data_IF_875416611952
#
_entry.id   IF_875416611952
#
_cell.length_a   1.000
_cell.length_b   1.000
_cell.length_c   1.000
_cell.angle_alpha   90.00
_cell.angle_beta   90.00
_cell.angle_gamma   90.00
#
_symmetry.space_group_name_H-M   'P 1'
#
loop_
_entity.id
_entity.type
_entity.pdbx_description
1 polymer ?
#
# COMPACT_ATOMS: atom_id res chain seq x y z
N UNK A 1 30.74 -5.68 6.14
CA UNK A 1 29.81 -4.58 7.11
C UNK A 1 29.24 -3.50 6.62
N UNK A 2 29.46 -2.55 5.25
CA UNK A 2 29.13 -1.97 4.65
C UNK A 2 28.14 -1.94 3.87
N UNK A 3 27.63 -3.20 3.46
CA UNK A 3 26.26 -4.14 2.88
C UNK A 3 25.26 -4.22 3.98
N UNK A 4 25.65 -4.65 4.99
CA UNK A 4 24.13 -4.77 5.98
C UNK A 4 24.23 -3.64 6.73
N UNK A 5 23.86 -2.47 6.49
CA UNK A 5 23.77 -1.28 7.35
C UNK A 5 22.90 -0.56 6.11
N UNK A 6 23.13 -0.80 4.61
CA UNK A 6 22.20 -0.43 3.13
C UNK A 6 20.85 -1.24 3.61
N UNK A 7 21.33 -2.72 3.88
CA UNK A 7 20.24 -3.93 3.84
C UNK A 7 19.20 -3.63 5.24
N UNK A 8 19.64 -2.69 6.31
CA UNK A 8 18.98 -2.77 7.31
C UNK A 8 17.89 -1.53 6.83
N UNK A 9 18.76 -0.58 6.18
CA UNK A 9 17.76 1.15 6.07
C UNK A 9 16.76 0.40 5.08
N UNK A 10 17.57 -0.68 3.83
CA UNK A 10 15.91 -0.84 2.91
C UNK A 10 15.08 -1.38 3.71
N UNK A 11 15.73 -2.58 4.61
CA UNK A 11 14.35 -3.76 5.64
C UNK A 11 13.86 -2.25 6.25
N UNK A 12 13.80 -0.88 6.71
CA UNK A 12 12.99 0.09 7.02
C UNK A 12 12.18 0.19 6.18
N UNK A 13 12.25 0.52 5.03
CA UNK A 13 11.65 0.87 3.81
C UNK A 13 10.39 -1.02 3.21
N UNK A 14 10.77 -1.69 3.69
CA UNK A 14 10.01 -2.94 3.30
C UNK A 14 9.23 -3.62 3.83
N UNK A 15 9.61 -3.48 5.30
CA UNK A 15 8.76 -4.56 6.18
C UNK A 15 7.79 -3.76 6.49
N UNK A 16 7.29 -2.59 6.06
CA UNK A 16 6.33 -2.04 6.53
C UNK A 16 4.72 -2.11 5.71
N UNK A 17 5.05 -2.56 4.81
CA UNK A 17 3.59 -3.02 4.41
C UNK A 17 2.67 -4.56 5.00
N UNK A 18 3.29 -5.28 6.39
CA UNK A 18 3.33 -6.26 7.01
C UNK A 18 4.08 -6.20 8.62
N UNK A 19 4.03 -5.23 9.01
CA UNK A 19 4.07 -5.18 10.62
C UNK A 19 2.53 -5.48 11.52
N UNK A 20 2.34 -6.73 10.95
CA UNK A 20 1.12 -7.24 12.24
C UNK A 20 2.22 -7.94 13.41
N UNK A 21 3.60 -7.86 13.27
CA UNK A 21 4.18 -8.03 14.69
C UNK A 21 4.53 -7.50 15.53
N UNK A 22 3.26 -7.02 16.58
CA UNK A 22 3.85 -6.18 17.50
C UNK A 22 3.14 -6.79 18.99
N UNK A 23 3.73 -7.10 20.07
CA UNK A 23 3.63 -8.17 21.20
C UNK A 23 2.41 -7.38 21.67
N UNK A 24 1.73 -8.46 22.51
CA UNK A 24 0.24 -8.19 22.45
C UNK A 24 0.06 -8.05 24.21
N UNK A 25 1.17 -6.53 24.73
CA UNK A 25 1.13 -5.97 25.70
C UNK A 25 -0.65 -4.69 25.84
N UNK A 26 -1.35 -5.07 26.50
CA UNK A 26 -2.49 -4.38 26.82
C UNK A 26 -2.26 -2.97 27.08
N UNK A 27 -1.60 -1.89 26.48
CA UNK A 27 -1.22 -0.99 26.74
C UNK A 27 -2.64 0.08 26.79
N UNK A 28 -2.93 -0.01 28.32
CA UNK A 28 -4.16 1.12 28.82
C UNK A 28 -3.94 2.64 27.75
N UNK A 29 -3.33 2.75 27.09
CA UNK A 29 -2.67 4.06 25.99
C UNK A 29 -3.97 4.48 25.73
N UNK A 30 -5.07 5.53 26.17
CA UNK A 30 -5.91 6.37 25.56
C UNK A 30 -6.35 6.39 23.87
N UNK A 31 -6.88 5.29 23.38
CA UNK A 31 -7.65 4.86 22.42
C UNK A 31 -8.56 6.44 22.24
N UNK A 32 -8.22 7.57 23.07
CA UNK A 32 -9.03 8.87 22.69
C UNK A 32 -9.44 9.57 21.48
N UNK A 33 -8.18 9.10 20.51
CA UNK A 33 -8.83 9.54 18.97
C UNK A 33 -9.54 8.49 18.76
N UNK A 34 -9.37 7.38 18.56
CA UNK A 34 -10.51 5.87 18.05
C UNK A 34 -11.32 5.93 18.31
N UNK A 35 -11.82 6.16 19.91
CA UNK A 35 -13.03 6.69 20.73
C UNK A 35 -13.90 7.70 19.98
N UNK A 36 -13.15 8.89 19.96
CA UNK A 36 -13.51 9.96 19.41
C UNK A 36 -14.16 9.67 18.15
N UNK A 37 -13.56 8.77 16.96
CA UNK A 37 -14.07 8.46 15.96
C UNK A 37 -15.26 7.35 15.95
N UNK A 38 -14.92 6.39 16.73
CA UNK A 38 -15.93 5.62 16.84
C UNK A 38 -17.39 5.89 17.43
N UNK A 39 -17.21 7.21 17.88
CA UNK A 39 -18.55 8.26 18.66
C UNK A 39 -18.93 9.27 17.74
N UNK A 40 -18.25 9.18 16.24
CA UNK A 40 -18.34 10.30 15.66
C UNK A 40 -18.60 9.42 13.76
N UNK A 41 -18.44 8.35 13.59
CA UNK A 41 -18.93 7.75 12.52
C UNK A 41 -19.43 6.41 12.77
N UNK A 42 -20.21 5.98 11.88
CA UNK A 42 -21.30 5.16 11.79
C UNK A 42 -20.32 3.75 11.59
N UNK A 43 -20.30 3.09 12.07
CA UNK A 43 -20.01 1.47 11.84
C UNK A 43 -20.17 0.79 11.01
N UNK A 44 -19.80 -0.02 10.06
CA UNK A 44 -19.81 -0.78 8.73
C UNK A 44 -20.02 -2.37 9.50
N UNK A 45 -21.38 -2.90 9.50
CA UNK A 45 -20.62 -4.65 9.88
C UNK A 45 -20.43 -5.21 8.81
N UNK A 46 -19.38 -5.86 8.98
CA UNK A 46 -18.04 -6.93 7.90
C UNK A 46 -18.25 -8.12 8.32
N UNK A 47 -19.11 -9.06 8.03
CA UNK A 47 -19.19 -10.71 7.79
C UNK A 47 -17.69 -11.09 6.83
N UNK A 48 -16.77 -11.66 7.83
CA UNK A 48 -15.24 -12.40 7.02
C UNK A 48 -15.67 -14.33 7.05
N UNK A 49 -15.09 -14.39 5.59
CA UNK A 49 -14.83 -15.51 5.19
C UNK A 49 -13.20 -15.59 5.01
N UNK A 50 -12.81 -16.51 5.19
CA UNK A 50 -11.75 -17.31 5.20
C UNK A 50 -11.01 -18.15 3.86
N UNK A 51 -10.48 -17.68 2.64
CA UNK A 51 -10.67 -18.76 1.19
C UNK A 51 -9.03 -18.66 2.30
N UNK A 52 -8.80 -20.18 1.94
CA UNK A 52 -7.47 -20.71 2.09
C UNK A 52 -6.59 -21.00 1.19
N UNK A 53 -5.39 -20.30 1.32
CA UNK A 53 -4.29 -19.90 0.48
C UNK A 53 -3.73 -21.47 0.78
N UNK A 54 -2.67 -22.15 0.19
CA UNK A 54 -2.01 -23.39 0.18
C UNK A 54 -0.64 -23.12 0.54
N UNK A 55 -0.28 -23.73 1.33
CA UNK A 55 0.65 -23.67 2.46
C UNK A 55 2.31 -23.35 1.46
N UNK A 56 2.29 -23.51 0.62
CA UNK A 56 3.01 -23.18 -0.39
C UNK A 56 3.39 -21.70 -0.75
N UNK A 57 2.44 -20.91 -0.17
CA UNK A 57 2.65 -19.41 -0.52
C UNK A 57 3.34 -18.87 0.86
N UNK A 58 3.99 -18.47 0.83
CA UNK A 58 4.77 -18.35 2.27
C UNK A 58 4.72 -16.81 2.81
N UNK A 59 5.41 -15.64 1.77
CA UNK A 59 4.87 -14.20 2.14
C UNK A 59 4.08 -13.56 0.87
N UNK A 60 2.97 -13.97 0.81
CA UNK A 60 2.00 -13.54 -0.02
C UNK A 60 2.28 -11.42 0.66
N UNK A 61 3.24 -10.66 -0.70
CA UNK A 61 2.87 -9.84 -0.26
C UNK A 61 1.97 -8.78 -1.24
N UNK A 62 1.28 -9.32 -2.76
CA UNK A 62 0.67 -8.39 -3.44
C UNK A 62 -0.32 -9.31 -3.72
N UNK A 63 -1.83 -8.76 -3.93
CA UNK A 63 -2.82 -9.29 -4.03
C UNK A 63 -3.46 -8.63 -5.96
N UNK A 64 -3.71 -9.42 -6.75
CA UNK A 64 -4.78 -8.57 -7.35
C UNK A 64 -6.05 -9.47 -8.43
N UNK A 65 -7.29 -8.98 -8.05
CA UNK A 65 -8.24 -9.64 -8.32
C UNK A 65 -8.48 -9.96 -10.13
N UNK A 66 -8.35 -10.32 -10.64
CA UNK A 66 -8.50 -10.65 -12.32
C UNK A 66 -10.01 -10.16 -12.82
N UNK A 67 -10.25 -8.92 -13.88
CA UNK A 67 -11.62 -8.57 -14.24
C UNK A 67 -12.70 -9.64 -14.49
N UNK A 68 -13.45 -9.28 -14.45
CA UNK A 68 -14.35 -10.24 -14.44
C UNK A 68 -14.72 -11.87 -14.04
N UNK A 69 -13.84 -12.10 -12.98
CA UNK A 69 -13.39 -13.36 -12.71
C UNK A 69 -13.83 -13.34 -11.06
N UNK A 70 -13.58 -14.90 -10.78
CA UNK A 70 -13.29 -15.12 -9.54
C UNK A 70 -12.33 -15.54 -9.67
N UNK A 71 -11.07 -15.17 -10.23
CA UNK A 71 -9.72 -15.31 -10.17
C UNK A 71 -8.73 -13.96 -9.59
N UNK A 72 -7.33 -14.60 -8.64
CA UNK A 72 -6.66 -13.73 -8.28
C UNK A 72 -4.87 -13.86 -8.70
N UNK A 73 -4.12 -12.96 -8.56
CA UNK A 73 -2.80 -13.07 -9.04
C UNK A 73 -2.29 -12.73 -8.08
N UNK A 74 -1.76 -13.55 -7.35
CA UNK A 74 -0.59 -12.81 -6.04
C UNK A 74 0.88 -13.20 -6.26
N UNK A 75 1.39 -12.40 -5.91
CA UNK A 75 3.02 -12.14 -5.68
C UNK A 75 3.66 -12.90 -4.56
N UNK A 76 4.08 -13.80 -3.80
CA UNK A 76 4.72 -14.57 -2.98
C UNK A 76 6.56 -13.86 -3.14
N UNK A 77 6.48 -12.86 -1.73
CA UNK A 77 8.36 -12.31 -1.87
C UNK A 77 9.03 -13.14 -1.51
N UNK A 78 8.65 -14.29 -1.07
CA UNK A 78 9.71 -15.44 -0.01
C UNK A 78 10.32 -16.12 -1.13
N UNK A 79 9.23 -16.60 -2.59
CA UNK A 79 10.16 -17.35 -3.68
C UNK A 79 9.64 -16.80 -4.53
N UNK A 80 9.99 -15.59 -4.98
CA UNK A 80 9.34 -14.31 -6.05
C UNK A 80 8.61 -15.21 -7.12
N UNK A 81 7.37 -15.69 -6.77
CA UNK A 81 6.31 -16.38 -7.84
C UNK A 81 5.14 -15.24 -7.92
N UNK A 82 4.98 -16.07 -8.98
CA UNK A 82 3.53 -14.61 -9.13
C UNK A 82 2.45 -16.13 -9.00
N UNK A 83 1.33 -16.40 -8.38
CA UNK A 83 0.45 -17.40 -8.50
C UNK A 83 -1.09 -17.21 -9.12
N UNK A 84 -1.15 -17.76 -9.61
CA UNK A 84 -3.39 -17.36 -10.12
C UNK A 84 -3.95 -18.93 -9.41
N UNK A 85 -4.57 -17.62 -8.40
CA UNK A 85 -5.83 -18.35 -7.18
C UNK A 85 -7.09 -18.70 -7.78
N UNK A 86 -7.89 -19.37 -7.62
CA UNK A 86 -9.18 -19.16 -7.71
C UNK A 86 -10.38 -18.52 -6.37
N UNK A 87 -11.06 -18.63 -6.28
CA UNK A 87 -11.83 -17.79 -5.00
C UNK A 87 -11.91 -18.60 -3.60
N UNK A 88 -11.30 -20.18 -3.87
CA UNK A 88 -11.27 -20.90 -2.72
C UNK A 88 -10.10 -20.78 -2.30
N UNK A 89 -8.67 -20.32 -3.41
CA UNK A 89 -7.52 -20.01 -2.99
C UNK A 89 -6.45 -21.08 -3.45
N UNK A 90 -6.95 -21.99 -3.91
CA UNK A 90 -6.28 -23.46 -4.93
C UNK A 90 -5.11 -22.44 -5.59
N UNK A 91 -4.23 -22.90 -5.82
CA UNK A 91 -3.41 -22.97 -6.89
C UNK A 91 -3.68 -23.20 -8.74
N UNK A 92 -3.63 -21.93 -9.50
CA UNK A 92 -4.14 -22.84 -10.79
C UNK A 92 -2.85 -23.11 -11.56
N UNK A 93 -2.00 -22.04 -11.16
CA UNK A 93 -0.81 -22.08 -12.25
C UNK A 93 0.02 -20.90 -11.56
N UNK A 94 1.03 -21.46 -11.82
CA UNK A 94 2.18 -20.15 -11.25
C UNK A 94 3.52 -20.19 -12.47
N UNK A 95 4.17 -18.60 -11.75
CA UNK A 95 5.17 -18.18 -12.90
C UNK A 95 5.87 -17.54 -11.95
N UNK A 96 7.11 -17.46 -12.81
CA UNK A 96 8.26 -16.53 -11.93
C UNK A 96 9.33 -17.35 -11.55
N UNK A 97 10.08 -17.13 -10.21
CA UNK A 97 10.97 -17.49 -9.49
C UNK A 97 12.35 -16.53 -9.32
N UNK A 98 12.81 -16.64 -8.76
CA UNK A 98 14.13 -15.76 -8.18
C UNK A 98 15.49 -15.73 -9.38
N UNK A 99 15.28 -14.79 -10.12
CA UNK A 99 16.45 -14.86 -11.34
C UNK A 99 16.45 -13.28 -12.08
N UNK A 100 16.89 -13.84 -13.26
CA UNK A 100 17.50 -13.42 -14.31
C UNK A 100 16.90 -13.46 -15.60
N UNK A 101 16.49 -14.54 -15.81
CA UNK A 101 15.75 -14.85 -16.87
C UNK A 101 14.34 -14.04 -17.46
N UNK A 102 14.12 -15.21 -18.76
CA UNK A 102 12.38 -14.63 -18.68
C UNK A 102 11.38 -14.67 -17.89
N UNK A 103 10.53 -13.88 -17.27
CA UNK A 103 9.66 -14.75 -16.70
C UNK A 103 10.00 -14.13 -15.06
N UNK A 104 11.55 -14.17 -14.92
CA UNK A 104 12.24 -14.60 -13.39
C UNK A 104 11.98 -12.80 -12.26
N UNK A 105 12.21 -13.18 -11.31
CA UNK A 105 12.29 -11.70 -10.17
C UNK A 105 13.23 -11.67 -9.49
N UNK A 106 13.53 -10.06 -8.84
CA UNK A 106 14.32 -9.82 -8.24
C UNK A 106 13.93 -9.31 -7.11
N UNK A 107 12.84 -8.30 -7.54
CA UNK A 107 12.26 -7.47 -6.32
C UNK A 107 11.10 -6.84 -6.88
N UNK A 108 9.51 -7.28 -6.96
CA UNK A 108 8.81 -6.83 -7.75
C UNK A 108 8.15 -6.14 -6.85
N UNK A 109 8.01 -4.78 -7.20
CA UNK A 109 7.20 -3.60 -6.19
C UNK A 109 5.60 -3.28 -6.47
N UNK A 110 5.41 -3.62 -7.76
CA UNK A 110 3.85 -3.77 -7.74
C UNK A 110 3.46 -4.68 -8.82
N UNK A 111 1.76 -5.03 -8.62
CA UNK A 111 1.27 -6.33 -9.61
C UNK A 111 0.11 -5.78 -9.67
N UNK A 112 0.18 -4.90 -11.32
CA UNK A 112 -0.90 -4.08 -12.00
C UNK A 112 -1.96 -4.93 -12.97
N UNK A 113 -2.83 -4.74 -13.07
CA UNK A 113 -3.96 -5.67 -14.03
C UNK A 113 -3.63 -4.60 -14.74
N UNK A 114 -3.27 -4.76 -16.18
CA UNK A 114 -4.01 -3.72 -17.22
C UNK A 114 -5.59 -3.63 -17.63
N UNK A 115 -5.80 -2.79 -18.74
CA UNK A 115 -7.50 -2.56 -19.12
C UNK A 115 -7.23 -3.80 -19.82
N UNK A 116 -6.13 -4.12 -20.80
CA UNK A 116 -5.84 -5.32 -21.75
C UNK A 116 -5.86 -6.72 -21.34
N UNK A 117 -6.13 -7.11 -19.65
CA UNK A 117 -6.58 -7.66 -19.03
C UNK A 117 -5.13 -8.90 -18.63
N UNK A 118 -4.35 -8.09 -18.90
CA UNK A 118 -2.53 -8.66 -18.51
C UNK A 118 -2.40 -8.18 -17.14
N UNK A 119 -1.36 -8.89 -16.74
CA UNK A 119 -0.74 -8.87 -16.00
C UNK A 119 0.91 -8.27 -15.63
N UNK A 120 0.79 -6.93 -15.49
CA UNK A 120 2.19 -6.41 -15.41
C UNK A 120 3.04 -6.44 -14.19
N UNK A 121 4.00 -7.04 -14.06
CA UNK A 121 4.91 -7.14 -12.83
C UNK A 121 6.23 -6.14 -12.65
N UNK A 122 6.02 -4.64 -12.04
CA UNK A 122 7.53 -4.18 -12.16
C UNK A 122 8.44 -4.56 -11.06
N UNK A 123 9.58 -4.88 -11.89
CA UNK A 123 10.42 -5.30 -11.02
C UNK A 123 11.29 -4.12 -11.24
N UNK A 124 11.76 -3.69 -9.74
CA UNK A 124 12.82 -2.53 -9.45
C UNK A 124 14.03 -2.50 -9.42
N UNK A 125 14.25 -3.87 -8.97
CA UNK A 125 15.99 -4.00 -9.20
C UNK A 125 16.53 -4.67 -10.68
N UNK A 126 15.40 -5.60 -11.22
CA UNK A 126 16.17 -4.99 -12.82
C UNK A 126 15.53 -4.28 -13.85
N UNK A 127 14.85 -2.98 -13.63
CA UNK A 127 14.36 -2.14 -13.95
C UNK A 127 13.66 -2.94 -15.25
N UNK A 128 12.42 -3.66 -14.76
CA UNK A 128 12.06 -4.30 -16.17
C UNK A 128 10.60 -4.23 -15.26
N UNK A 129 9.77 -4.50 -16.75
CA UNK A 129 8.10 -4.84 -16.48
C UNK A 129 8.05 -6.19 -17.02
N UNK A 130 7.52 -7.12 -16.59
CA UNK A 130 7.02 -8.07 -17.07
C UNK A 130 5.88 -8.24 -16.99
N UNK A 131 5.57 -9.22 -18.47
CA UNK A 131 4.36 -9.38 -18.80
C UNK A 131 3.36 -10.60 -19.10
N UNK A 132 2.80 -11.08 -18.34
CA UNK A 132 2.19 -12.07 -17.65
C UNK A 132 0.71 -12.48 -18.74
N UNK A 133 -0.32 -13.39 -19.23
CA UNK A 133 -1.22 -13.53 -19.87
C UNK A 133 -2.46 -14.57 -19.04
N UNK A 134 -3.17 -14.74 -18.52
CA UNK A 134 -3.81 -15.98 -18.10
C UNK A 134 -4.61 -16.25 -19.30
N UNK A 135 -4.24 -17.44 -19.77
CA UNK A 135 -5.19 -18.23 -20.65
C UNK A 135 -5.64 -19.41 -20.21
N UNK A 136 -7.35 -19.63 -20.25
CA UNK A 136 -7.73 -20.79 -19.35
C UNK A 136 -7.38 -20.79 -17.96
N UNK A 137 -6.45 -21.54 -17.43
CA UNK A 137 -6.43 -21.56 -15.97
C UNK A 137 -4.67 -21.35 -16.11
N UNK A 138 -4.36 -20.52 -17.19
CA UNK A 138 -2.38 -20.87 -17.24
C UNK A 138 -2.02 -19.33 -17.09
N UNK A 139 -0.78 -18.84 -16.43
CA UNK A 139 -0.02 -17.78 -16.77
C UNK A 139 1.09 -18.47 -17.25
N UNK A 140 0.81 -17.11 -19.03
CA UNK A 140 1.57 -17.20 -19.68
C UNK A 140 2.53 -16.23 -19.86
N UNK A 141 3.69 -16.61 -19.76
CA UNK A 141 4.53 -15.51 -20.20
C UNK A 141 5.22 -14.65 -21.45
N UNK A 142 4.78 -13.56 -21.93
CA UNK A 142 4.11 -12.49 -22.88
C UNK A 142 5.81 -11.86 -23.20
N UNK A 143 6.12 -11.34 -22.69
CA UNK A 143 7.79 -10.42 -22.81
C UNK A 143 7.70 -9.90 -21.57
N UNK A 144 9.45 -9.24 -21.39
CA UNK A 144 9.49 -8.56 -20.73
C UNK A 144 10.21 -7.08 -21.27
N UNK A 145 10.03 -6.02 -20.75
CA UNK A 145 9.93 -4.46 -21.17
C UNK A 145 11.32 -3.94 -20.26
N UNK A 146 12.56 -3.76 -20.65
CA UNK A 146 13.17 -2.76 -19.65
C UNK A 146 13.19 -1.18 -20.04
N UNK A 147 13.25 -0.50 -18.84
CA UNK A 147 12.93 0.55 -18.70
C UNK A 147 14.56 1.38 -17.96
N UNK A 148 14.15 2.51 -18.48
CA UNK A 148 15.28 3.57 -17.80
C UNK A 148 15.07 3.99 -16.83
N UNK A 149 15.88 4.00 -15.48
CA UNK A 149 15.99 4.10 -14.20
C UNK A 149 17.37 5.13 -13.81
N UNK A 150 16.97 6.01 -14.51
CA UNK A 150 18.25 7.10 -13.69
C UNK A 150 18.42 7.45 -12.74
N UNK A 151 20.00 7.19 -12.04
CA UNK A 151 19.72 7.46 -10.34
C UNK A 151 18.97 8.38 -9.76
N UNK A 152 18.54 9.82 -10.49
CA UNK A 152 17.77 10.69 -10.16
C UNK A 152 16.09 10.69 -9.77
N UNK A 153 15.89 9.52 -10.74
CA UNK A 153 14.09 9.13 -10.37
C UNK A 153 14.31 7.57 -10.98
N UNK A 154 13.35 7.41 -9.75
CA UNK A 154 13.00 5.80 -9.61
C UNK A 154 11.83 5.70 -9.66
N UNK A 155 11.65 4.64 -10.50
CA UNK A 155 9.78 4.16 -10.88
C UNK A 155 9.25 3.72 -10.00
N UNK A 156 7.87 3.74 -9.75
CA UNK A 156 7.81 3.26 -8.35
C UNK A 156 5.87 2.52 -8.88
N UNK A 157 5.13 3.19 -9.74
CA UNK A 157 4.14 2.78 -10.12
C UNK A 157 3.81 2.85 -11.50
N UNK A 158 3.33 1.88 -12.27
CA UNK A 158 3.00 1.55 -13.51
C UNK A 158 1.01 1.69 -14.05
N UNK A 159 0.43 2.17 -14.51
CA UNK A 159 -0.86 2.02 -15.14
C UNK A 159 -1.17 1.69 -16.40
N UNK A 160 -1.59 0.79 -16.62
CA UNK A 160 -1.76 0.49 -18.06
C UNK A 160 -3.02 0.53 -18.19
N UNK A 161 -3.99 1.51 -19.17
CA UNK A 161 -5.14 1.64 -19.18
C UNK A 161 -5.19 1.51 -20.71
N UNK A 162 -7.24 1.79 -20.81
CA UNK A 162 -7.28 1.57 -23.05
C UNK A 162 -6.95 2.67 -23.36
N UNK A 163 -6.77 4.25 -22.49
CA UNK A 163 -6.48 5.26 -22.95
C UNK A 163 -4.88 5.82 -22.83
N UNK A 164 -3.90 5.14 -22.14
CA UNK A 164 -2.76 5.07 -22.03
C UNK A 164 -2.08 4.62 -21.32
N UNK A 165 -0.67 4.69 -20.86
CA UNK A 165 0.10 4.23 -19.75
C UNK A 165 0.45 5.50 -19.29
N UNK A 166 0.72 5.12 -18.08
CA UNK A 166 0.97 6.43 -16.85
C UNK A 166 2.29 5.63 -16.04
N UNK A 167 3.45 6.62 -15.58
CA UNK A 167 4.08 5.95 -14.67
C UNK A 167 4.59 6.91 -13.73
N UNK A 168 4.29 6.89 -12.13
CA UNK A 168 5.02 7.71 -11.06
C UNK A 168 6.06 7.21 -10.90
N UNK A 169 6.89 8.35 -10.86
CA UNK A 169 8.48 8.45 -10.38
C UNK A 169 8.66 9.09 -9.58
N UNK A 170 9.86 8.36 -8.50
CA UNK A 170 10.12 8.98 -7.08
C UNK A 170 11.46 9.77 -7.79
N UNK A 171 11.36 11.31 -7.87
CA UNK A 171 12.66 11.69 -8.22
C UNK A 171 13.64 12.49 -6.83
N UNK A 172 14.38 11.86 -6.90
CA UNK A 172 15.44 12.31 -5.35
C UNK A 172 16.91 12.08 -5.82
N UNK A 173 17.56 12.88 -4.72
CA UNK A 173 18.68 12.70 -5.08
C UNK A 173 19.48 11.80 -4.09
N UNK A 174 18.65 10.24 -4.47
CA UNK A 174 19.13 8.80 -3.18
C UNK A 174 18.91 9.57 -1.85
N UNK A 175 19.68 8.77 -0.70
CA UNK A 175 19.92 9.05 0.56
C UNK A 175 20.60 10.89 0.76
N UNK A 176 20.97 11.21 -0.26
CA UNK A 176 21.88 12.50 0.15
C UNK A 176 21.18 13.81 0.59
N UNK A 177 19.96 13.49 0.29
CA UNK A 177 18.81 15.14 0.24
C UNK A 177 17.58 14.29 1.20
N UNK A 178 16.94 15.11 1.82
CA UNK A 178 15.74 14.95 2.51
C UNK A 178 15.10 15.06 1.05
N UNK A 179 15.14 15.92 0.00
CA UNK A 179 14.51 16.30 -0.89
C UNK A 179 14.03 15.36 -2.33
N UNK A 180 12.57 15.30 -2.42
CA UNK A 180 12.05 14.37 -3.32
C UNK A 180 10.79 14.89 -3.31
N UNK A 181 10.51 14.50 -4.75
CA UNK A 181 9.06 14.51 -4.73
C UNK A 181 8.69 13.13 -5.98
N UNK A 182 7.12 13.02 -5.87
CA UNK A 182 6.87 12.23 -6.95
C UNK A 182 6.01 13.05 -8.35
N UNK A 183 6.48 12.51 -9.46
CA UNK A 183 6.46 12.85 -11.02
C UNK A 183 4.88 11.87 -11.38
N UNK A 184 4.27 11.91 -11.98
CA UNK A 184 3.74 11.72 -12.80
C UNK A 184 3.72 11.57 -14.47
N UNK A 185 3.95 10.76 -15.31
CA UNK A 185 3.91 10.77 -16.15
C UNK A 185 2.49 10.07 -17.50
N UNK A 186 3.30 10.55 -18.27
CA UNK A 186 2.46 9.40 -19.74
C UNK A 186 3.51 8.80 -19.87
N UNK A 187 3.21 7.81 -20.78
CA UNK A 187 4.23 6.66 -20.96
C UNK A 187 4.12 6.09 -22.40
N UNK A 188 5.18 5.70 -23.42
CA UNK A 188 4.59 5.39 -24.50
C UNK A 188 5.00 3.79 -24.67
N UNK A 189 4.80 2.91 -25.74
CA UNK A 189 4.91 1.10 -25.14
C UNK A 189 6.21 0.68 -25.01
N UNK A 190 6.85 1.35 -24.44
CA UNK A 190 8.18 0.83 -23.99
C UNK A 190 8.53 1.50 -22.31
N UNK A 191 7.30 1.85 -22.06
CA UNK A 191 7.23 2.47 -20.67
C UNK A 191 8.15 3.49 -20.38
N UNK A 192 8.79 4.30 -21.39
CA UNK A 192 9.51 5.29 -21.11
C UNK A 192 8.71 6.80 -21.24
N UNK A 193 8.75 7.37 -20.11
CA UNK A 193 8.28 9.13 -20.16
C UNK A 193 7.73 9.77 -21.02
N UNK A 194 6.99 9.99 -21.69
CA UNK A 194 6.58 11.49 -23.00
C UNK A 194 6.41 12.35 -22.78
N UNK A 195 5.48 12.53 -21.47
CA UNK A 195 4.62 13.81 -21.24
C UNK A 195 4.72 13.90 -19.07
N UNK A 196 5.54 14.82 -18.79
CA UNK A 196 4.89 15.15 -17.45
C UNK A 196 3.72 15.54 -17.64
N UNK A 197 2.70 15.11 -16.19
CA UNK A 197 1.09 15.16 -16.00
C UNK A 197 1.13 16.07 -14.83
N UNK A 198 1.54 15.79 -13.90
CA UNK A 198 1.66 16.25 -12.74
C UNK A 198 3.14 15.83 -11.19
N UNK A 199 3.15 16.86 -10.46
CA UNK A 199 4.16 16.53 -9.28
C UNK A 199 3.38 16.94 -8.02
N UNK A 200 3.56 15.77 -6.84
CA UNK A 200 3.08 15.57 -5.96
C UNK A 200 4.31 15.64 -4.79
N UNK A 201 3.78 15.82 -3.26
CA UNK A 201 4.69 16.21 -2.58
C UNK A 201 5.17 14.38 -2.52
N UNK A 202 6.66 14.30 -2.07
CA UNK A 202 7.16 13.62 -1.66
C UNK A 202 7.22 12.76 -0.56
N UNK A 203 7.89 12.04 0.15
CA UNK A 203 7.83 11.23 1.30
C UNK A 203 9.28 12.04 2.32
N UNK A 204 8.52 12.92 3.46
CA UNK A 204 9.35 13.48 4.50
C UNK A 204 10.45 12.45 4.66
N UNK A 205 11.75 12.98 5.07
CA UNK A 205 12.91 12.08 5.24
C UNK A 205 13.55 12.33 6.57
N UNK A 206 14.53 11.90 7.59
CA UNK A 206 14.79 12.59 8.33
C UNK A 206 16.35 11.91 7.82
N UNK A 207 17.00 12.80 8.65
CA UNK A 207 18.78 12.65 8.38
C UNK A 207 19.24 11.71 9.62
N UNK A 208 19.52 10.47 9.68
CA UNK A 208 20.28 9.74 10.38
C UNK A 208 21.51 9.98 10.30
N UNK A 209 22.44 9.93 11.59
CA UNK A 209 23.67 9.99 11.53
C UNK A 209 24.42 8.45 12.07
N UNK A 210 25.23 7.88 11.42
CA UNK A 210 26.04 6.72 12.22
C UNK A 210 27.90 6.71 11.66
N UNK A 211 28.20 6.92 12.66
CA UNK A 211 29.61 7.62 12.59
C UNK A 211 29.76 8.82 11.91
N UNK A 212 30.55 8.40 10.24
CA UNK A 212 30.78 9.39 9.89
C UNK A 212 29.75 9.42 8.56
N UNK A 213 28.70 8.72 8.47
CA UNK A 213 27.50 8.32 7.31
C UNK A 213 26.98 9.70 7.70
N UNK A 214 25.94 10.41 6.93
CA UNK A 214 25.01 11.23 7.24
C UNK A 214 24.02 10.54 5.78
N UNK A 215 22.73 10.03 6.15
CA UNK A 215 22.04 9.90 5.11
C UNK A 215 20.45 10.68 5.72
N UNK A 216 19.57 10.89 4.73
CA UNK A 216 18.28 11.22 4.90
C UNK A 216 17.32 9.98 4.57
N UNK A 217 16.88 9.30 5.33
CA UNK A 217 15.85 8.11 5.29
C UNK A 217 14.05 8.50 5.29
N UNK A 218 13.64 7.84 4.77
CA UNK A 218 12.21 7.79 4.78
C UNK A 218 11.85 6.88 6.51
N UNK A 219 11.41 7.60 6.99
CA UNK A 219 9.92 7.57 8.04
C UNK A 219 8.74 7.33 8.52
N UNK A 220 7.99 6.06 8.69
CA UNK A 220 7.14 6.01 9.06
C UNK A 220 6.09 6.87 9.63
N UNK A 221 6.71 7.27 10.49
CA UNK A 221 6.18 8.30 11.52
C UNK A 221 6.31 9.99 10.70
N UNK A 222 6.51 9.81 9.91
CA UNK A 222 6.45 11.36 8.78
C UNK A 222 6.15 11.17 7.98
N UNK A 223 5.47 12.21 7.27
CA UNK A 223 4.68 12.72 6.48
C UNK A 223 5.00 11.69 4.96
N UNK A 224 4.04 11.31 4.60
CA UNK A 224 4.13 10.15 3.34
C UNK A 224 3.54 10.45 2.39
N UNK A 225 3.30 10.16 0.99
CA UNK A 225 2.44 10.63 -0.49
C UNK A 225 2.06 8.81 -0.89
N UNK A 226 0.83 8.51 -0.55
CA UNK A 226 0.29 7.16 -0.91
C UNK A 226 -0.68 7.62 -2.21
N UNK A 227 -0.67 7.03 -3.26
CA UNK A 227 -1.60 7.30 -4.61
C UNK A 227 -2.59 5.96 -5.33
N UNK A 228 -3.37 6.19 -5.71
CA UNK A 228 -3.94 5.16 -6.59
C UNK A 228 -4.46 5.53 -7.61
N UNK A 229 -5.38 4.52 -8.74
CA UNK A 229 -6.26 5.04 -9.30
C UNK A 229 -7.54 4.04 -9.79
N UNK A 230 -8.28 5.19 -9.91
CA UNK A 230 -9.96 4.41 -9.80
C UNK A 230 -10.84 5.41 -11.21
N UNK A 231 -10.57 4.31 -12.40
CA UNK A 231 -11.26 4.62 -13.55
C UNK A 231 -9.98 5.77 -14.25
N UNK A 232 -10.60 7.10 -14.45
CA UNK A 232 -9.60 7.77 -15.60
C UNK A 232 -9.02 9.06 -14.41
N UNK A 233 -9.22 8.31 -12.87
CA UNK A 233 -8.65 9.48 -11.84
C UNK A 233 -7.87 9.42 -11.37
N UNK A 234 -6.78 9.46 -11.28
CA UNK A 234 -5.63 9.47 -10.40
C UNK A 234 -5.36 10.08 -8.89
N UNK A 235 -5.51 9.35 -7.70
CA UNK A 235 -5.84 10.18 -6.74
C UNK A 235 -4.44 9.96 -5.80
N UNK A 236 -4.40 10.88 -4.50
CA UNK A 236 -3.23 10.83 -3.70
C UNK A 236 -3.58 11.62 -2.58
N UNK A 237 -2.73 11.34 -1.35
CA UNK A 237 -2.60 11.70 -0.02
C UNK A 237 -1.89 11.65 0.65
N UNK A 238 -1.60 12.36 1.29
CA UNK A 238 -0.45 12.43 2.33
C UNK A 238 -1.03 12.28 3.78
N UNK A 239 -0.56 11.16 4.61
CA UNK A 239 -0.13 10.98 5.77
C UNK A 239 -0.85 11.85 6.56
N UNK A 240 -0.86 12.87 6.98
CA UNK A 240 -1.01 14.06 8.16
C UNK A 240 -2.38 14.71 7.56
N UNK A 241 -2.90 14.34 6.03
CA UNK A 241 -3.94 15.20 5.89
C UNK A 241 -5.28 14.47 5.51
N UNK A 242 -6.63 15.34 5.81
CA UNK A 242 -7.73 14.82 5.38
C UNK A 242 -8.05 14.88 3.92
N UNK A 243 -7.28 15.47 3.19
CA UNK A 243 -7.67 15.86 1.23
C UNK A 243 -7.18 15.04 0.83
N UNK A 244 -8.06 13.95 -0.33
CA UNK A 244 -7.73 13.34 -1.45
C UNK A 244 -7.55 14.99 -2.81
N UNK A 245 -6.54 14.39 -3.35
CA UNK A 245 -6.09 14.79 -4.63
C UNK A 245 -6.87 14.20 -5.78
N UNK A 246 -7.53 14.88 -6.39
CA UNK A 246 -7.43 13.54 -7.76
C UNK A 246 -6.84 14.50 -9.13
N UNK A 247 -6.14 13.94 -10.15
CA UNK A 247 -6.17 14.45 -11.46
C UNK A 247 -6.90 13.32 -12.37
N UNK A 248 -7.30 13.81 -13.31
CA UNK A 248 -8.22 13.04 -14.45
C UNK A 248 -6.94 13.09 -15.55
N UNK A 249 -6.90 11.35 -15.68
CA UNK A 249 -5.45 11.06 -16.57
C UNK A 249 -5.82 12.18 -18.21
N UNK A 250 -6.88 11.92 -18.53
CA UNK A 250 -7.33 12.36 -19.81
C UNK A 250 -7.53 13.46 -20.36
N UNK A 251 -8.00 14.96 -19.24
CA UNK A 251 -8.30 16.10 -19.16
C UNK A 251 -7.51 16.78 -18.54
N UNK A 252 -6.61 16.24 -17.71
CA UNK A 252 -6.27 17.27 -16.64
C UNK A 252 -6.92 17.92 -15.73
N UNK A 253 -8.07 17.27 -15.76
CA UNK A 253 -8.62 18.07 -14.00
C UNK A 253 -8.62 17.82 -13.17
N UNK A 254 -8.49 18.80 -12.16
CA UNK A 254 -7.98 18.49 -10.43
C UNK A 254 -9.09 18.80 -9.94
N UNK A 255 -9.61 17.93 -8.99
CA UNK A 255 -10.32 17.55 -8.11
C UNK A 255 -9.61 17.57 -6.21
N UNK A 256 -10.24 18.27 -5.53
CA UNK A 256 -9.89 17.80 -3.79
C UNK A 256 -11.42 17.21 -3.44
N UNK A 257 -11.09 16.06 -2.71
CA UNK A 257 -12.16 15.70 -1.88
C UNK A 257 -11.79 15.77 -0.40
N UNK A 258 -12.37 16.32 0.84
CA UNK A 258 -11.88 16.89 1.96
C UNK A 258 -12.66 15.95 2.83
N UNK A 259 -12.07 14.79 3.68
CA UNK A 259 -12.66 13.89 4.68
C UNK A 259 -12.85 14.96 5.85
N UNK A 260 -13.60 15.94 5.81
CA UNK A 260 -13.98 16.40 7.49
C UNK A 260 -14.80 16.26 8.55
N UNK A 261 -15.30 14.92 8.62
CA UNK A 261 -15.55 14.09 9.37
C UNK A 261 -14.34 13.16 9.80
N UNK A 262 -13.27 13.44 9.89
CA UNK A 262 -11.58 13.31 10.06
C UNK A 262 -10.81 14.33 10.95
N UNK A 263 -10.72 14.29 12.49
CA UNK A 263 -10.69 15.31 13.02
C UNK A 263 -8.73 15.36 12.64
N UNK A 264 -8.02 16.22 13.03
CA UNK A 264 -6.94 15.96 13.32
C UNK A 264 -6.41 15.30 14.44
N UNK A 265 -4.91 14.25 13.87
CA UNK A 265 -4.90 13.47 15.24
C UNK A 265 -3.83 14.27 15.82
N UNK A 266 -4.04 14.37 17.35
CA UNK A 266 -2.79 15.26 17.60
C UNK A 266 -1.56 14.25 18.46
N UNK A 267 -0.18 14.96 18.19
CA UNK A 267 0.60 14.18 18.99
C UNK A 267 0.48 13.92 20.92
N UNK A 268 0.43 13.09 21.37
CA UNK A 268 -0.11 12.84 23.02
C UNK A 268 1.67 12.11 23.62
N UNK A 269 2.45 12.37 24.62
CA UNK A 269 3.11 11.64 25.23
C UNK A 269 2.63 10.50 25.31
N UNK A 270 1.72 10.51 25.69
CA UNK A 270 1.46 8.96 26.22
C UNK A 270 1.27 7.69 24.58
N UNK A 271 1.03 8.30 23.46
CA UNK A 271 0.94 7.61 22.51
C UNK A 271 1.83 7.40 22.03
N UNK A 272 3.17 8.83 21.75
CA UNK A 272 4.43 8.26 21.63
C UNK A 272 5.15 7.58 22.49
N UNK A 273 5.12 7.43 24.16
CA UNK A 273 5.65 5.94 24.88
C UNK A 273 5.15 5.01 23.73
N UNK A 274 3.99 4.97 23.68
CA UNK A 274 3.47 3.52 23.45
C UNK A 274 4.03 3.01 22.07
N UNK A 275 4.06 4.19 20.75
CA UNK A 275 4.17 3.87 19.38
C UNK A 275 6.47 2.88 19.94
N UNK A 276 7.01 3.93 20.65
CA UNK A 276 8.36 3.61 21.21
C UNK A 276 8.35 1.96 21.74
N UNK A 277 7.65 1.68 22.89
CA UNK A 277 7.37 0.31 23.17
C UNK A 277 6.94 -0.56 22.10
N UNK A 278 6.06 0.02 21.73
CA UNK A 278 5.27 -1.23 20.47
C UNK A 278 6.80 -1.71 19.31
N UNK A 279 7.42 -0.66 19.13
CA UNK A 279 7.87 -0.79 17.77
C UNK A 279 9.96 -0.78 17.72
N UNK A 280 9.48 -0.39 19.58
CA UNK A 280 11.42 -0.86 20.08
C UNK A 280 12.12 -1.86 19.28
N UNK A 281 11.91 -2.63 18.95
CA UNK A 281 12.82 -3.79 18.02
C UNK A 281 12.60 -3.60 16.29
N UNK A 282 12.04 -2.36 15.73
CA UNK A 282 12.28 -2.00 14.53
C UNK A 282 13.68 -0.78 14.38
N UNK A 283 13.68 -0.43 15.34
CA UNK A 283 14.46 1.15 15.48
C UNK A 283 15.14 1.10 16.67
N UNK A 284 16.60 1.66 16.52
CA UNK A 284 17.55 1.99 17.40
C UNK A 284 17.26 3.23 18.10
N UNK A 285 17.90 3.67 19.11
CA UNK A 285 17.47 4.82 19.72
C UNK A 285 17.80 6.49 18.93
N UNK A 286 18.74 6.01 17.80
CA UNK A 286 18.85 7.26 16.79
C UNK A 286 17.32 6.96 15.65
N UNK A 287 17.15 6.13 15.13
CA UNK A 287 15.61 6.30 14.26
C UNK A 287 14.17 6.64 15.19
N UNK A 288 14.45 6.70 17.06
CA UNK A 288 13.59 6.96 17.66
C UNK A 288 13.83 8.85 18.22
N UNK A 289 15.29 9.32 18.35
CA UNK A 289 15.28 10.26 18.04
C UNK A 289 14.30 11.33 17.69
N UNK A 290 13.66 10.83 16.14
CA UNK A 290 13.41 11.76 15.22
C UNK A 290 11.30 11.56 15.79
N UNK A 291 11.30 10.92 16.42
CA UNK A 291 9.45 10.46 16.94
C UNK A 291 9.34 11.53 17.83
N UNK A 292 10.56 12.27 18.70
CA UNK A 292 10.38 13.28 19.36
C UNK A 292 9.99 14.63 18.66
N UNK A 293 10.58 14.60 17.05
CA UNK A 293 9.88 15.97 16.44
C UNK A 293 9.13 15.81 15.67
N UNK A 294 8.23 14.99 15.65
CA UNK A 294 6.97 15.22 14.64
C UNK A 294 6.01 15.94 15.71
N UNK A 295 5.15 16.95 14.94
CA UNK A 295 4.56 17.84 14.80
C UNK A 295 3.11 16.80 15.20
N UNK A 296 2.41 15.79 14.64
CA UNK A 296 1.44 15.35 14.11
C UNK A 296 1.62 13.47 13.86
N UNK A 297 0.67 12.94 14.29
CA UNK A 297 1.31 11.32 13.66
C UNK A 297 0.13 11.25 12.11
N UNK A 298 0.58 10.47 11.98
CA UNK A 298 -0.36 9.55 10.37
C UNK A 298 -1.33 9.24 10.68
N UNK A 299 -2.34 9.96 9.76
CA UNK A 299 -3.85 9.46 10.01
C UNK A 299 -3.70 7.76 9.62
N UNK A 300 -3.39 7.76 8.55
CA UNK A 300 -3.40 6.24 7.97
C UNK A 300 -2.48 5.72 7.41
N UNK A 301 -2.06 4.42 7.22
CA UNK A 301 -0.74 3.13 6.79
C UNK A 301 -0.75 3.01 5.85
N UNK A 302 -2.12 2.53 5.03
CA UNK A 302 -2.57 2.59 3.84
C UNK A 302 -3.76 3.29 3.14
N UNK A 303 -3.64 3.71 1.49
CA UNK A 303 -4.77 3.98 0.67
C UNK A 303 -4.95 2.89 -0.07
N UNK A 304 -6.21 3.51 -0.56
CA UNK A 304 -6.71 1.92 -1.29
C UNK A 304 -7.62 2.88 -2.18
N UNK A 305 -7.91 3.05 -3.71
CA UNK A 305 -9.26 3.16 -3.94
C UNK A 305 -9.73 2.58 -4.84
N UNK A 306 -11.02 2.64 -5.14
CA UNK A 306 -11.89 1.74 -6.10
C UNK A 306 -13.31 1.72 -6.31
N UNK A 307 -13.69 1.89 -7.60
CA UNK A 307 -15.04 1.69 -7.76
C UNK A 307 -16.13 2.70 -6.84
N UNK A 308 -15.68 3.99 -6.79
CA UNK A 308 -15.79 5.48 -6.22
C UNK A 308 -15.20 5.32 -4.42
N UNK A 309 -15.06 3.94 -4.06
CA UNK A 309 -14.71 4.09 -2.56
C UNK A 309 -13.26 4.50 -2.48
N UNK A 310 -12.74 4.79 -0.95
CA UNK A 310 -11.63 5.27 -0.39
C UNK A 310 -11.34 4.32 0.84
N UNK A 311 -10.45 3.37 0.89
CA UNK A 311 -10.01 2.89 1.65
C UNK A 311 -9.14 3.42 2.65
N UNK A 312 -8.92 3.76 4.01
CA UNK A 312 -7.42 4.21 4.95
C UNK A 312 -7.40 3.29 5.84
N UNK A 313 -6.82 2.47 6.05
CA UNK A 313 -6.11 1.66 6.92
C UNK A 313 -5.27 2.71 7.86
N UNK A 314 -6.09 2.71 8.96
CA UNK A 314 -5.42 3.39 10.18
C UNK A 314 -4.43 3.48 10.72
N UNK A 315 -3.47 4.29 10.61
CA UNK A 315 -1.90 3.91 11.00
C UNK A 315 -2.31 3.69 13.05
N UNK A 316 -1.91 2.78 13.32
CA UNK A 316 -1.73 2.26 15.19
C UNK A 316 -3.00 3.08 15.54
N UNK A 317 -4.35 2.33 15.30
CA UNK A 317 -5.41 2.76 15.79
C UNK A 317 -5.58 2.54 17.55
N UNK A 318 -4.55 1.75 18.13
CA UNK A 318 -4.36 1.92 19.72
C UNK A 318 -5.44 0.83 20.03
N UNK A 319 -5.71 -0.61 19.04
CA UNK A 319 -6.66 -1.54 20.04
C UNK A 319 -6.15 -2.89 19.22
N UNK A 320 -6.80 -3.51 19.84
CA UNK A 320 -6.36 -4.69 19.65
C UNK A 320 -6.89 -5.22 17.87
N UNK A 321 -7.97 -4.78 17.17
CA UNK A 321 -8.77 -4.95 16.15
C UNK A 321 -8.28 -3.03 15.03
N UNK A 322 -7.60 -3.71 13.69
CA UNK A 322 -7.43 -3.06 12.88
C UNK A 322 -8.38 -1.96 12.40
N UNK A 323 -8.23 -0.72 11.92
CA UNK A 323 -9.87 0.11 11.92
C UNK A 323 -9.35 0.77 10.62
N UNK A 324 -10.47 0.54 9.54
CA UNK A 324 -10.44 0.84 7.99
C UNK A 324 -11.43 2.53 8.06
N UNK A 325 -10.92 3.23 7.65
CA UNK A 325 -12.09 4.67 7.20
C UNK A 325 -12.47 3.72 5.94
N UNK A 326 -13.78 3.90 5.69
CA UNK A 326 -14.47 3.80 4.31
C UNK A 326 -15.16 4.84 4.23
N UNK A 327 -14.75 5.50 2.79
CA UNK A 327 -15.39 6.49 2.43
C UNK A 327 -16.08 6.47 1.08
N UNK A 328 -17.02 7.06 0.93
CA UNK A 328 -18.02 6.35 -0.16
C UNK A 328 -17.72 7.91 -1.32
N UNK A 329 -17.45 8.07 -2.37
CA UNK A 329 -17.19 9.18 -3.05
C UNK A 329 -18.60 9.83 -3.71
N UNK A 330 -19.20 9.29 -3.53
CA UNK A 330 -20.58 9.66 -4.33
C UNK A 330 -21.62 10.16 -3.39
N UNK A 331 -21.55 9.69 -2.30
CA UNK A 331 -22.59 9.99 -1.30
C UNK A 331 -21.84 11.09 -0.18
N UNK A 332 -20.50 11.10 -0.02
CA UNK A 332 -19.60 11.81 0.58
C UNK A 332 -19.59 11.34 2.19
N UNK A 333 -20.16 10.26 2.57
CA UNK A 333 -20.38 9.36 3.72
C UNK A 333 -18.81 9.09 4.30
N UNK A 334 -18.87 9.44 5.37
CA UNK A 334 -17.58 8.81 6.44
C UNK A 334 -17.79 7.68 7.25
N UNK A 335 -17.46 6.39 7.15
CA UNK A 335 -17.50 5.61 8.15
C UNK A 335 -16.37 4.68 8.58
N UNK A 336 -16.97 3.70 9.56
CA UNK A 336 -15.49 3.04 9.68
C UNK A 336 -15.84 1.43 9.86
N UNK A 337 -15.10 0.42 9.78
CA UNK A 337 -15.26 -0.88 9.81
C UNK A 337 -13.71 -1.64 10.74
N UNK A 338 -14.05 -2.62 11.30
CA UNK A 338 -12.66 -3.32 11.96
C UNK A 338 -12.45 -4.33 11.33
N UNK A 339 -10.97 -4.90 11.69
CA UNK A 339 -10.49 -5.93 10.56
C UNK A 339 -9.52 -6.60 11.46
N UNK A 340 -9.60 -7.93 11.12
CA UNK A 340 -8.15 -8.78 11.55
C UNK A 340 -6.93 -7.51 11.58
N UNK A 341 -6.33 -7.36 12.73
CA UNK A 341 -5.21 -6.86 13.13
C UNK A 341 -3.60 -6.96 11.76
N UNK A 342 -3.75 -8.04 11.43
CA UNK A 342 -2.82 -8.63 10.64
C UNK A 342 -3.19 -8.36 9.31
N UNK A 343 -4.38 -8.09 8.76
CA UNK A 343 -5.17 -7.90 7.56
C UNK A 343 -4.32 -6.97 6.57
N UNK A 344 -3.85 -7.48 5.79
CA UNK A 344 -3.02 -5.88 4.75
C UNK A 344 -3.49 -6.22 3.27
N UNK A 345 -2.72 -5.75 2.46
CA UNK A 345 -2.99 -6.00 1.02
C UNK A 345 -4.20 -6.03 0.51
N UNK A 346 -5.22 -4.43 1.05
CA UNK A 346 -6.42 -4.84 0.69
C UNK A 346 -6.91 -4.23 -0.81
N UNK A 347 -7.94 -5.00 -1.60
CA UNK A 347 -8.33 -4.74 -2.67
C UNK A 347 -9.74 -5.01 -2.73
N UNK A 348 -10.80 -3.87 -3.41
CA UNK A 348 -12.04 -4.49 -3.58
C UNK A 348 -12.19 -3.06 -3.17
N UNK A 349 -14.07 -3.16 -3.17
CA UNK A 349 -14.71 -1.20 -2.87
C UNK A 349 -16.19 -1.59 -2.33
N UNK A 350 -17.03 -1.31 -2.95
CA UNK A 350 -18.18 -0.91 -2.07
C UNK A 350 -18.53 -2.25 -1.38
N UNK A 351 -18.79 -3.58 -1.76
CA UNK A 351 -19.71 -4.74 -1.06
C UNK A 351 -18.54 -5.58 -0.54
N UNK A 352 -17.17 -5.98 -1.13
CA UNK A 352 -16.91 -6.81 -1.20
C UNK A 352 -14.84 -6.13 -1.02
N UNK A 353 -14.12 -6.24 0.37
CA UNK A 353 -12.83 -6.07 -0.04
C UNK A 353 -12.20 -7.77 0.47
N UNK A 354 -11.09 -7.62 0.03
CA UNK A 354 -10.09 -8.69 -0.18
C UNK A 354 -8.55 -8.14 1.26
N UNK A 355 -8.45 -9.00 1.39
CA UNK A 355 -6.94 -8.55 2.09
C UNK A 355 -5.69 -9.93 2.55
N UNK A 356 -4.99 -10.18 2.45
CA UNK A 356 -4.16 -11.11 3.13
C UNK A 356 -3.56 -10.58 4.24
N UNK A 357 -4.46 -11.60 5.34
CA UNK A 357 -3.94 -11.83 6.78
C UNK A 357 -2.97 -12.65 6.87
N UNK A 358 -1.76 -11.89 7.41
CA UNK A 358 -0.57 -12.49 7.45
C UNK A 358 -0.19 -13.15 8.98
N UNK A 359 -1.10 -13.16 10.01
CA UNK A 359 -1.69 -13.91 11.16
C UNK A 359 -0.14 -13.82 12.35
N UNK A 360 -0.17 -14.44 13.85
CA UNK A 360 0.94 -14.66 14.08
C UNK A 360 1.70 -16.48 13.53
N UNK A 361 1.29 -16.93 12.83
CA UNK A 361 1.52 -18.12 12.73
C UNK A 361 1.99 -18.60 11.39
N UNK A 362 2.83 -19.64 11.07
CA UNK A 362 3.60 -19.96 9.96
C UNK A 362 2.57 -19.71 8.13
N UNK A 363 1.59 -19.51 8.10
CA UNK A 363 0.65 -19.74 6.62
C UNK A 363 -0.24 -18.51 7.10
N UNK A 364 -0.13 -17.53 5.71
CA UNK A 364 -0.97 -16.59 5.31
C UNK A 364 -2.27 -17.02 4.64
N UNK A 365 -3.20 -16.16 4.60
CA UNK A 365 -4.85 -16.46 4.35
C UNK A 365 -5.63 -15.11 3.80
N UNK A 366 -6.09 -15.86 2.84
CA UNK A 366 -6.44 -14.75 2.41
C UNK A 366 -8.25 -14.39 2.73
N UNK A 367 -8.12 -13.52 3.23
CA UNK A 367 -9.42 -13.12 3.48
C UNK A 367 -11.00 -12.39 2.45
N UNK A 368 -11.87 -12.64 2.60
CA UNK A 368 -12.70 -11.80 2.13
C UNK A 368 -13.86 -11.43 3.40
N UNK A 369 -13.99 -9.87 2.96
CA UNK A 369 -14.83 -9.46 4.12
C UNK A 369 -16.50 -8.66 3.26
N UNK A 370 -16.87 -9.27 3.73
CA UNK A 370 -18.14 -8.67 2.97
C UNK A 370 -19.04 -7.55 3.99
N UNK A 371 -19.37 -6.56 2.93
CA UNK A 371 -19.82 -4.91 3.72
C UNK A 371 -21.02 -4.69 3.57
N UNK A 372 -21.28 -4.46 4.50
CA UNK A 372 -22.89 -4.58 4.58
C UNK A 372 -23.26 -2.60 4.66
N UNK A 373 -23.34 -2.45 3.76
CA UNK A 373 -23.74 -0.75 2.97
C UNK A 373 -25.00 -0.56 3.48
N UNK A 374 -25.80 -1.30 3.62
CA UNK A 374 -27.46 -1.45 3.76
C UNK A 374 -26.96 -0.08 4.97
N UNK A 375 -28.34 0.61 5.02
CA UNK A 375 -28.66 2.02 6.03
C UNK A 375 -29.41 1.21 6.95
N UNK A 376 -29.13 0.66 8.01
CA UNK A 376 -30.01 0.69 9.48
C UNK A 376 -30.14 1.85 9.75
N UNK A 377 -31.06 2.87 9.10
CA UNK A 377 -31.53 3.56 9.75
C UNK A 377 -32.57 3.28 11.31
N UNK A 378 -31.86 3.94 12.20
CA UNK A 378 -32.88 3.84 13.33
C UNK A 378 -32.67 2.91 14.26
N UNK A 379 -32.18 2.65 14.94
CA UNK A 379 -32.46 1.68 16.68
C UNK A 379 -32.56 2.67 17.39
N UNK A 380 -33.95 3.63 17.53
CA UNK A 380 -34.09 4.02 18.91
C UNK A 380 -34.62 3.61 19.75
#
# INVERSE_FOLDING_TARGET
>A
MKNHIFESFLMLTFLLNGLACTNQNNSNVPAAYTTKLQSELSHIKVTTDTLFVDDSVLEPRRIRKLPQSNRFVLFDEATNMISLIDRQGNILSEAGGEGRGPGEFQQVVQLHIGSDGRIYCLDMLQFRITIFEVRDRQLEYIKSISYKNPQTHSLQSIYVTDFGRFGLYNKSKGFQSSENSFVLYRLDENFSPTQKLLQLPGNQREKVINGDMSLFVPNIFLNRTFWDVDGEWFCYMQTKGATVRKYHLRTGKQKKVSLHQLPERPKTASYLKDIKERFKFLANDEIWSVTTEIEQIPLFSGFWVENGIILLRMFYPAQKDGMIIYFDQTTTDVRYLSIPHHLTQLQGGKKVIYGIDIGDKKSSQLLRLSVDTNITGSDN
#
